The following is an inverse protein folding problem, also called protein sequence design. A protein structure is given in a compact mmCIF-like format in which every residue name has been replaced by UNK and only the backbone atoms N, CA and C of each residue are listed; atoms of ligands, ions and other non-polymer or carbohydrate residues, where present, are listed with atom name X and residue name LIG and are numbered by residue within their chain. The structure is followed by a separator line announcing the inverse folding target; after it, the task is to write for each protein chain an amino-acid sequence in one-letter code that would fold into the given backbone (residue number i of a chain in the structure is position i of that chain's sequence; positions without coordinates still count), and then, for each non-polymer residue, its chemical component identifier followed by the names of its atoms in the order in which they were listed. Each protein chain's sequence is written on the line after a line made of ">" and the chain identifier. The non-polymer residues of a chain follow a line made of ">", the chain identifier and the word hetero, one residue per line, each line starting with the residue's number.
data_IF_730443020369
#
_entry.id   IF_730443020369
#
_cell.length_a   1.000
_cell.length_b   1.000
_cell.length_c   1.000
_cell.angle_alpha   90.00
_cell.angle_beta   90.00
_cell.angle_gamma   90.00
#
_symmetry.space_group_name_H-M   'P 1'
#
loop_
_entity.id
_entity.type
_entity.pdbx_description
1 polymer ?
#
# COMPACT_ATOMS: atom_id res chain seq x y z
N UNK A 1 15.51 -16.21 3.01
CA UNK A 1 14.92 -18.00 3.13
C UNK A 1 15.55 -17.37 5.47
N UNK A 2 16.86 -17.01 5.47
CA UNK A 2 16.86 -17.16 6.86
C UNK A 2 15.93 -15.95 7.29
N UNK A 3 15.94 -14.99 6.45
CA UNK A 3 14.98 -13.56 7.20
C UNK A 3 13.38 -13.83 7.62
N UNK A 4 12.99 -14.64 6.43
CA UNK A 4 11.57 -14.97 6.65
C UNK A 4 11.34 -15.66 8.26
N UNK A 5 11.83 -16.81 7.98
CA UNK A 5 11.67 -17.99 9.10
C UNK A 5 12.25 -17.02 10.50
N UNK A 6 12.85 -16.05 10.39
CA UNK A 6 13.31 -14.90 11.80
C UNK A 6 11.98 -14.74 12.21
N UNK A 7 11.11 -14.02 11.00
CA UNK A 7 10.01 -13.16 11.17
C UNK A 7 9.12 -13.87 11.83
N UNK A 8 8.73 -15.03 10.62
CA UNK A 8 8.05 -16.11 11.51
C UNK A 8 7.79 -17.03 12.92
N UNK A 9 8.88 -16.67 13.37
CA UNK A 9 9.23 -17.59 14.77
C UNK A 9 8.91 -16.42 15.68
N UNK A 10 8.72 -14.95 15.21
CA UNK A 10 8.58 -14.23 16.16
C UNK A 10 7.35 -13.12 16.61
N UNK A 11 6.57 -13.40 15.43
CA UNK A 11 4.82 -13.52 15.61
C UNK A 11 4.00 -14.31 14.89
N UNK A 12 3.05 -14.44 15.67
CA UNK A 12 1.98 -15.58 15.60
C UNK A 12 1.32 -15.40 13.61
N UNK A 13 0.87 -14.19 13.62
CA UNK A 13 0.59 -13.72 11.86
C UNK A 13 1.73 -12.51 11.54
N UNK A 14 1.88 -12.71 10.52
CA UNK A 14 2.71 -11.78 9.68
C UNK A 14 2.06 -11.35 8.10
N UNK A 15 1.64 -10.27 8.26
CA UNK A 15 0.79 -9.67 7.08
C UNK A 15 1.57 -9.13 6.18
N UNK A 16 2.05 -9.34 5.26
CA UNK A 16 3.18 -8.64 4.11
C UNK A 16 1.85 -7.87 2.94
N UNK A 17 2.19 -7.24 1.65
CA UNK A 17 1.19 -6.21 1.42
C UNK A 17 -0.24 -6.22 1.70
N UNK A 18 -0.40 -5.54 2.99
CA UNK A 18 -1.89 -5.51 3.51
C UNK A 18 -2.68 -6.47 3.70
N UNK A 19 -1.82 -7.63 3.54
CA UNK A 19 -2.18 -9.47 3.92
C UNK A 19 -2.77 -10.05 2.68
N UNK A 20 -2.11 -8.98 1.37
CA UNK A 20 -2.49 -10.34 0.52
C UNK A 20 -1.88 -11.06 0.41
N UNK A 21 -0.43 -11.14 1.08
CA UNK A 21 0.03 -12.29 1.69
C UNK A 21 0.29 -12.14 3.41
N UNK A 22 -0.26 -13.33 3.84
CA UNK A 22 -0.19 -13.36 5.30
C UNK A 22 -0.56 -14.94 5.33
N UNK A 23 0.63 -15.37 7.10
CA UNK A 23 0.82 -15.91 7.11
C UNK A 23 0.23 -16.10 8.68
N UNK A 24 0.12 -17.45 9.13
CA UNK A 24 -0.28 -17.78 10.58
C UNK A 24 0.58 -19.11 11.03
N UNK A 25 2.02 -18.74 11.87
CA UNK A 25 2.74 -19.50 12.03
C UNK A 25 3.26 -20.09 10.55
N UNK A 26 3.68 -20.92 10.47
CA UNK A 26 4.39 -20.92 9.08
C UNK A 26 3.27 -21.79 7.93
N UNK A 27 1.89 -21.14 8.11
CA UNK A 27 1.03 -22.03 6.86
C UNK A 27 0.57 -20.18 6.22
N UNK A 28 0.43 -20.32 5.22
CA UNK A 28 0.54 -19.10 4.49
C UNK A 28 -1.39 -19.28 3.99
N UNK A 29 -1.90 -18.13 4.34
CA UNK A 29 -3.50 -17.75 4.03
C UNK A 29 -3.51 -17.92 2.27
N UNK A 30 -4.41 -18.23 1.62
CA UNK A 30 -4.59 -18.09 0.45
C UNK A 30 -4.09 -16.52 -0.07
N UNK A 31 -3.32 -16.43 -1.41
CA UNK A 31 -2.82 -15.86 -2.22
C UNK A 31 -3.83 -15.25 -2.75
N UNK A 32 -4.44 -13.74 -2.71
CA UNK A 32 -5.06 -13.04 -3.73
C UNK A 32 -4.65 -12.13 -4.72
N UNK A 33 -4.78 -12.14 -5.90
CA UNK A 33 -3.92 -11.41 -6.94
C UNK A 33 -4.49 -10.28 -7.88
N UNK A 34 -4.10 -9.24 -7.91
CA UNK A 34 -4.86 -8.06 -8.76
C UNK A 34 -5.27 -8.65 -9.96
N UNK A 35 -4.62 -9.69 -10.45
CA UNK A 35 -4.85 -10.30 -11.61
C UNK A 35 -6.25 -10.90 -11.92
N UNK A 36 -6.63 -12.02 -10.74
CA UNK A 36 -7.84 -12.70 -10.25
C UNK A 36 -9.12 -11.73 -9.87
N UNK A 37 -8.70 -10.52 -9.53
CA UNK A 37 -9.44 -9.57 -9.38
C UNK A 37 -10.46 -8.85 -9.81
N UNK A 38 -9.09 -8.02 -10.79
CA UNK A 38 -9.54 -7.03 -12.30
C UNK A 38 -9.96 -8.05 -13.59
N UNK A 39 -8.63 -9.29 -13.80
CA UNK A 39 -8.83 -9.94 -15.10
C UNK A 39 -8.15 -9.18 -16.15
N UNK A 40 -7.56 -10.07 -16.96
CA UNK A 40 -6.87 -9.98 -17.77
C UNK A 40 -7.25 -8.20 -18.95
N UNK A 41 -8.62 -8.29 -19.28
CA UNK A 41 -8.93 -7.28 -19.66
C UNK A 41 -8.96 -5.84 -19.53
N UNK A 42 -9.37 -5.81 -18.05
CA UNK A 42 -9.39 -4.83 -17.48
C UNK A 42 -7.21 -4.11 -17.49
N UNK A 43 -7.13 -4.95 -16.51
CA UNK A 43 -5.46 -5.16 -16.64
C UNK A 43 -4.72 -4.48 -17.97
N UNK A 44 -5.37 -4.64 -18.52
CA UNK A 44 -4.30 -4.64 -20.08
C UNK A 44 -4.82 -2.89 -20.35
N UNK A 45 -6.40 -2.63 -20.30
CA UNK A 45 -6.93 -1.71 -20.63
C UNK A 45 -6.30 -0.63 -19.88
N UNK A 46 -5.79 -0.41 -18.42
CA UNK A 46 -5.19 0.24 -17.12
C UNK A 46 -3.53 0.80 -17.38
N UNK A 47 -3.19 -0.82 -18.15
CA UNK A 47 -1.57 -0.54 -18.57
C UNK A 47 -1.27 0.22 -20.04
N UNK A 48 -2.35 0.12 -20.82
CA UNK A 48 -2.42 0.58 -21.86
C UNK A 48 -2.56 2.34 -21.55
N UNK A 49 -3.60 2.64 -20.77
CA UNK A 49 -4.07 4.10 -20.71
C UNK A 49 -2.56 4.51 -19.71
N UNK A 50 -2.30 3.89 -18.89
CA UNK A 50 -0.96 4.84 -17.79
C UNK A 50 0.25 4.87 -19.19
N UNK A 51 0.55 4.06 -20.15
CA UNK A 51 1.54 3.87 -21.08
C UNK A 51 1.53 5.11 -22.13
N UNK A 52 0.35 5.29 -23.08
CA UNK A 52 -0.07 6.58 -23.33
C UNK A 52 -0.21 7.07 -22.39
N UNK A 53 -0.58 8.11 -21.76
CA UNK A 53 -0.60 9.33 -20.41
C UNK A 53 0.83 9.58 -20.01
N UNK A 54 1.78 8.29 -19.70
CA UNK A 54 3.23 8.13 -19.58
C UNK A 54 4.38 8.37 -20.83
N UNK A 55 3.67 8.31 -22.07
CA UNK A 55 4.36 8.73 -23.67
C UNK A 55 4.20 10.05 -23.53
N UNK A 56 3.32 10.88 -23.17
CA UNK A 56 2.47 12.60 -23.26
C UNK A 56 3.34 13.37 -22.34
N UNK A 57 3.38 13.03 -21.25
CA UNK A 57 4.23 13.43 -19.95
C UNK A 57 5.60 14.16 -20.77
N UNK A 58 5.86 15.26 -20.72
CA UNK A 58 7.48 15.84 -20.81
C UNK A 58 7.91 15.99 -19.71
N UNK A 59 8.81 14.75 -19.33
CA UNK A 59 9.84 15.40 -18.04
C UNK A 59 10.97 15.94 -17.88
N UNK A 60 12.03 15.94 -16.97
CA UNK A 60 13.45 16.48 -17.22
C UNK A 60 14.81 15.18 -17.43
N UNK A 61 14.23 14.46 -16.69
CA UNK A 61 14.46 12.86 -16.64
C UNK A 61 13.19 11.75 -17.02
N UNK A 62 13.74 10.91 -17.57
CA UNK A 62 13.05 9.46 -17.76
C UNK A 62 13.82 8.21 -17.81
N UNK A 63 13.47 7.17 -17.27
CA UNK A 63 14.07 5.93 -16.94
C UNK A 63 13.27 4.56 -17.42
N UNK A 64 13.45 4.04 -16.67
CA UNK A 64 12.74 2.93 -16.94
C UNK A 64 11.88 1.84 -15.06
N UNK A 65 11.50 0.69 -16.01
CA UNK A 65 10.35 0.56 -14.34
C UNK A 65 9.26 1.51 -14.14
N UNK A 66 8.23 1.91 -15.28
CA UNK A 66 7.27 2.66 -14.99
C UNK A 66 6.28 2.19 -14.91
N UNK A 67 5.69 1.28 -14.87
CA UNK A 67 4.67 -0.22 -14.76
C UNK A 67 5.52 -1.32 -13.55
N UNK A 68 4.96 -1.30 -12.31
CA UNK A 68 5.84 -2.65 -11.75
C UNK A 68 4.65 -3.18 -11.31
N UNK A 69 4.19 -3.85 -11.67
CA UNK A 69 3.12 -5.42 -11.70
C UNK A 69 3.69 -5.80 -10.29
N UNK A 70 2.53 -5.81 -9.14
CA UNK A 70 2.75 -6.64 -7.83
C UNK A 70 1.86 -7.46 -7.76
N UNK A 71 2.06 -8.32 -6.84
CA UNK A 71 0.83 -9.50 -6.36
C UNK A 71 -0.57 -8.72 -6.36
N UNK A 72 -0.07 -7.36 -5.46
CA UNK A 72 -1.69 -6.94 -5.04
C UNK A 72 -2.16 -5.72 -5.61
N UNK A 73 -1.09 -5.36 -6.46
CA UNK A 73 -0.92 -3.38 -7.09
C UNK A 73 -0.18 -3.90 -8.21
N UNK A 74 -1.04 -2.18 -9.26
CA UNK A 74 0.37 -2.01 -9.78
C UNK A 74 0.80 -0.61 -9.07
N UNK A 75 2.34 -0.23 -9.28
CA UNK A 75 2.74 0.78 -9.04
C UNK A 75 3.22 1.14 -9.72
N UNK A 76 2.74 2.12 -10.50
CA UNK A 76 3.16 3.10 -11.63
C UNK A 76 4.10 4.56 -11.30
N UNK A 77 4.89 4.94 -12.20
CA UNK A 77 5.70 5.68 -11.59
C UNK A 77 6.17 6.54 -13.08
N UNK A 78 6.40 7.90 -13.16
CA UNK A 78 6.16 8.62 -14.47
C UNK A 78 7.67 9.01 -15.05
N UNK A 79 8.09 9.34 -13.98
CA UNK A 79 9.53 8.84 -14.13
C UNK A 79 10.99 7.68 -14.30
N UNK A 80 9.96 6.96 -13.67
CA UNK A 80 10.03 5.31 -13.71
C UNK A 80 11.16 4.80 -12.46
N UNK A 81 11.21 3.76 -11.47
CA UNK A 81 11.10 3.65 -10.72
C UNK A 81 12.93 3.25 -10.80
N UNK A 82 13.42 2.91 -12.05
CA UNK A 82 14.92 2.41 -12.48
C UNK A 82 16.07 4.11 -11.91
N UNK A 83 14.89 5.20 -11.92
CA UNK A 83 15.90 6.31 -10.92
C UNK A 83 16.89 6.41 -10.31
N UNK A 84 17.91 7.08 -10.25
CA UNK A 84 19.07 7.77 -9.14
C UNK A 84 18.16 8.20 -7.54
N UNK A 85 18.73 7.86 -6.55
CA UNK A 85 18.39 8.94 -5.02
C UNK A 85 18.31 10.18 -5.62
N UNK A 86 19.03 10.83 -6.62
CA UNK A 86 18.98 12.20 -6.86
C UNK A 86 18.38 12.42 -8.10
N UNK A 87 17.83 11.99 -8.74
CA UNK A 87 16.77 11.99 -9.84
C UNK A 87 15.70 11.64 -8.90
N UNK A 88 15.41 10.85 -7.89
CA UNK A 88 14.11 11.19 -6.92
C UNK A 88 14.03 12.65 -6.71
N UNK A 89 14.94 12.93 -6.04
CA UNK A 89 14.76 13.66 -4.95
C UNK A 89 14.36 14.87 -6.10
N UNK A 90 15.07 15.20 -7.09
CA UNK A 90 14.59 15.97 -8.15
C UNK A 90 13.10 16.11 -8.69
N UNK A 91 12.98 14.90 -8.74
CA UNK A 91 11.50 14.93 -9.25
C UNK A 91 10.67 15.37 -8.64
N UNK A 92 10.73 14.79 -7.04
CA UNK A 92 9.69 15.43 -6.15
C UNK A 92 9.52 16.83 -6.30
N UNK A 93 10.61 17.51 -6.60
CA UNK A 93 10.65 19.18 -6.31
C UNK A 93 9.51 19.22 -7.77
N UNK A 94 10.30 18.95 -8.85
CA UNK A 94 9.48 19.03 -9.94
C UNK A 94 8.19 18.67 -10.26
N UNK A 95 7.54 17.95 -9.32
CA UNK A 95 6.58 16.95 -9.36
C UNK A 95 5.40 17.78 -7.94
N UNK A 96 6.33 18.59 -7.22
CA UNK A 96 5.17 19.40 -6.15
C UNK A 96 5.14 20.48 -7.13
N UNK A 97 5.87 21.25 -7.86
CA UNK A 97 5.50 22.35 -8.86
C UNK A 97 4.64 22.37 -9.96
N UNK A 98 5.02 21.36 -10.84
CA UNK A 98 3.96 20.52 -12.03
C UNK A 98 2.69 19.78 -11.35
N UNK A 99 2.39 19.28 -10.45
CA UNK A 99 1.40 18.44 -10.01
C UNK A 99 1.00 17.30 -11.10
N UNK A 100 2.40 16.47 -11.71
CA UNK A 100 2.06 15.88 -12.79
C UNK A 100 1.67 14.37 -12.22
N UNK A 101 1.87 13.96 -10.85
CA UNK A 101 0.97 12.64 -10.33
C UNK A 101 -0.55 12.85 -9.90
N UNK A 102 -0.79 14.00 -9.71
CA UNK A 102 -1.88 14.54 -9.34
C UNK A 102 -2.88 14.32 -10.32
N UNK A 103 -2.26 15.05 -11.25
CA UNK A 103 -3.30 15.04 -12.55
C UNK A 103 -3.41 13.98 -13.43
N UNK A 104 -2.15 12.86 -13.13
CA UNK A 104 -2.60 11.83 -13.60
C UNK A 104 -3.29 11.01 -12.55
N UNK A 105 -3.15 10.85 -11.46
CA UNK A 105 -4.38 10.44 -10.49
C UNK A 105 -5.60 10.66 -11.00
N UNK A 106 -6.34 11.98 -10.84
CA UNK A 106 -7.30 12.56 -11.54
C UNK A 106 -7.43 11.70 -12.72
N UNK A 107 -6.93 11.83 -13.59
CA UNK A 107 -7.26 10.99 -14.90
C UNK A 107 -7.63 9.54 -14.37
N UNK A 108 -6.75 9.10 -14.30
CA UNK A 108 -7.01 7.63 -13.70
C UNK A 108 -7.93 7.07 -13.28
N UNK A 109 -8.51 7.57 -11.89
CA UNK A 109 -9.72 7.66 -11.73
C UNK A 109 -11.14 7.88 -12.51
N UNK A 110 -10.81 8.84 -13.26
CA UNK A 110 -12.28 9.14 -14.04
C UNK A 110 -12.10 7.94 -15.47
N UNK A 111 -11.18 7.35 -15.76
CA UNK A 111 -10.76 6.39 -16.43
C UNK A 111 -11.72 4.94 -15.92
N UNK A 112 -11.01 4.78 -14.65
CA UNK A 112 -11.44 3.50 -13.94
C UNK A 112 -12.37 3.55 -12.98
N UNK A 113 -13.24 4.26 -13.45
CA UNK A 113 -14.58 4.93 -12.39
C UNK A 113 -15.97 3.47 -12.55
N UNK A 114 -15.82 2.93 -11.70
CA UNK A 114 -17.01 1.92 -11.45
C UNK A 114 -15.92 0.77 -11.79
N UNK A 115 -14.75 0.65 -11.22
CA UNK A 115 -13.84 -0.47 -11.34
C UNK A 115 -13.62 -0.89 -9.60
N UNK A 116 -13.85 0.14 -8.90
CA UNK A 116 -13.70 -0.54 -7.48
C UNK A 116 -11.84 -0.58 -7.09
N UNK A 117 -11.49 0.58 -7.50
CA UNK A 117 -10.02 0.31 -7.42
C UNK A 117 -9.64 2.42 -6.13
N UNK A 118 -8.76 1.88 -5.63
CA UNK A 118 -8.19 3.37 -4.97
C UNK A 118 -6.85 3.14 -5.82
N UNK A 119 -6.69 4.44 -6.20
CA UNK A 119 -5.56 5.16 -7.06
C UNK A 119 -5.26 6.39 -5.66
N UNK A 120 -3.92 6.08 -5.38
CA UNK A 120 -3.56 6.61 -4.59
C UNK A 120 -2.01 7.38 -4.95
N UNK A 121 -1.14 8.56 -4.32
CA UNK A 121 -0.08 8.98 -4.34
C UNK A 121 0.61 8.21 -3.56
N UNK A 122 1.58 7.37 -4.62
CA UNK A 122 2.49 6.13 -3.68
C UNK A 122 3.99 6.83 -3.96
N UNK A 123 4.52 6.82 -2.37
CA UNK A 123 5.89 7.27 -1.83
C UNK A 123 6.22 8.71 -2.39
N UNK A 124 7.55 9.06 -3.06
CA UNK A 124 8.47 10.12 -3.47
C UNK A 124 7.85 10.13 -5.20
N UNK A 125 7.63 8.75 -6.08
CA UNK A 125 7.54 8.92 -7.29
C UNK A 125 6.66 8.27 -8.20
N UNK A 126 5.77 7.93 -7.16
CA UNK A 126 4.85 6.79 -7.99
C UNK A 126 3.34 6.90 -7.69
N UNK A 127 2.34 6.30 -8.03
CA UNK A 127 1.31 6.06 -7.97
C UNK A 127 1.02 4.43 -7.67
N UNK A 128 0.11 3.97 -6.62
CA UNK A 128 -0.24 2.83 -6.05
C UNK A 128 -1.95 2.40 -6.80
N UNK A 129 -1.84 1.58 -7.50
CA UNK A 129 -3.43 1.14 -8.09
C UNK A 129 -4.02 0.01 -7.65
N UNK A 130 -4.29 -0.49 -6.72
CA UNK A 130 -5.16 -1.43 -6.11
C UNK A 130 -6.83 -1.64 -5.74
N UNK A 131 -7.58 -2.54 -5.98
CA UNK A 131 -8.77 -3.04 -5.35
C UNK A 131 -8.77 -2.16 -4.27
N UNK A 132 -10.07 -1.83 -3.88
CA UNK A 132 -11.00 -1.15 -3.31
C UNK A 132 -10.63 -2.00 -2.21
N UNK A 133 -10.96 -1.98 -0.46
CA UNK A 133 -10.65 -3.18 0.63
C UNK A 133 -9.14 -3.40 0.68
N UNK A 134 -8.27 -3.61 -0.13
CA UNK A 134 -6.82 -3.64 -0.09
C UNK A 134 -5.71 -3.09 0.57
N UNK A 135 -6.35 -1.86 1.30
CA UNK A 135 -5.69 -1.39 2.56
C UNK A 135 -4.91 -2.39 3.75
N UNK A 136 -4.43 -1.97 5.03
CA UNK A 136 -4.49 -2.42 5.92
C UNK A 136 -5.55 -2.93 6.53
N UNK A 137 -6.92 -3.07 6.53
CA UNK A 137 -8.34 -3.87 6.70
C UNK A 137 -7.95 -5.16 6.26
N UNK A 138 -7.30 -5.43 4.89
CA UNK A 138 -7.62 -6.31 4.29
C UNK A 138 -7.15 -7.45 5.53
N UNK A 139 -6.32 -7.56 6.39
CA UNK A 139 -5.60 -8.17 7.03
C UNK A 139 -7.02 -8.71 8.02
N UNK A 140 -7.65 -8.04 8.64
CA UNK A 140 -8.73 -8.26 9.54
C UNK A 140 -9.61 -9.36 9.20
N UNK A 141 -9.84 -9.71 8.03
CA UNK A 141 -10.53 -11.12 7.52
C UNK A 141 -9.82 -12.37 8.38
N UNK A 142 -8.42 -12.46 8.35
CA UNK A 142 -7.77 -13.50 8.90
C UNK A 142 -7.62 -13.40 10.15
N UNK A 143 -8.09 -12.48 11.25
CA UNK A 143 -8.35 -12.22 12.50
C UNK A 143 -10.07 -12.35 13.15
N UNK A 144 -10.59 -13.18 12.59
CA UNK A 144 -11.97 -13.51 13.20
C UNK A 144 -12.13 -14.51 14.26
N UNK A 145 -10.86 -14.70 14.78
CA UNK A 145 -11.00 -15.78 16.07
C UNK A 145 -10.14 -15.09 16.96
N UNK A 146 -10.59 -13.47 17.30
CA UNK A 146 -10.21 -12.55 18.38
C UNK A 146 -11.87 -11.92 18.86
N UNK A 147 -11.77 -12.30 20.04
CA UNK A 147 -12.75 -10.97 20.46
C UNK A 147 -12.27 -9.56 20.65
N UNK A 148 -10.97 -9.08 20.66
CA UNK A 148 -10.43 -7.62 20.45
C UNK A 148 -9.06 -8.17 19.70
N UNK A 149 -9.55 -7.03 18.52
CA UNK A 149 -7.67 -6.43 17.65
C UNK A 149 -7.36 -5.15 18.08
N UNK A 150 -6.18 -5.07 18.37
CA UNK A 150 -5.72 -3.68 19.33
C UNK A 150 -4.48 -3.65 17.71
N UNK A 151 -4.88 -2.54 17.32
CA UNK A 151 -4.04 -1.41 15.84
C UNK A 151 -3.09 -0.37 16.97
N UNK A 152 -1.86 -0.57 16.41
CA UNK A 152 -1.23 0.24 16.79
C UNK A 152 -0.25 0.93 15.15
N UNK A 153 -0.38 2.02 15.01
CA UNK A 153 0.21 2.66 13.51
C UNK A 153 0.87 4.34 13.74
N UNK A 154 1.94 4.57 13.19
CA UNK A 154 2.35 6.13 13.25
C UNK A 154 1.31 7.16 11.77
N UNK A 155 0.79 6.81 11.14
CA UNK A 155 0.18 7.52 10.10
C UNK A 155 -1.61 7.17 9.82
N UNK A 156 -2.15 7.43 11.35
CA UNK A 156 -3.26 7.25 11.71
C UNK A 156 -4.12 8.60 11.55
N UNK A 157 -3.68 9.48 10.65
CA UNK A 157 -4.43 10.61 10.42
C UNK A 157 -4.92 10.84 9.12
N UNK A 158 -6.05 11.58 8.49
CA UNK A 158 -7.06 11.06 6.91
C UNK A 158 -5.94 11.14 6.09
N UNK A 159 -5.97 10.15 5.62
CA UNK A 159 -4.98 10.33 4.01
C UNK A 159 -3.58 9.45 4.58
N UNK A 160 -3.55 9.15 5.91
CA UNK A 160 -2.38 8.35 6.20
C UNK A 160 -2.27 6.68 6.00
N UNK A 161 -1.71 6.08 5.84
CA UNK A 161 -1.86 4.35 5.28
C UNK A 161 -2.57 3.99 6.33
N UNK A 162 -2.38 3.76 7.38
CA UNK A 162 -3.03 3.02 8.78
C UNK A 162 -4.18 3.65 9.18
N UNK A 163 -4.96 5.06 8.47
CA UNK A 163 -5.70 5.29 8.87
C UNK A 163 -6.83 4.13 8.68
N UNK A 164 -7.40 3.40 7.53
CA UNK A 164 -8.56 3.00 7.36
C UNK A 164 -8.53 1.48 8.67
N UNK A 165 -7.51 1.44 8.94
CA UNK A 165 -7.21 0.04 9.93
C UNK A 165 -7.32 0.85 11.23
N UNK A 166 -6.86 2.20 11.72
CA UNK A 166 -6.59 2.92 13.08
C UNK A 166 -8.30 2.71 13.38
N UNK A 167 -9.05 3.19 12.32
CA UNK A 167 -10.49 3.62 12.70
C UNK A 167 -11.45 2.67 12.57
N UNK A 168 -11.13 1.20 12.22
CA UNK A 168 -12.26 0.56 11.34
C UNK A 168 -12.58 -0.01 13.12
N UNK A 169 -13.86 -0.35 12.87
CA UNK A 169 -14.82 -0.94 13.97
C UNK A 169 -14.34 -2.38 14.49
N UNK A 170 -13.67 -2.68 13.95
CA UNK A 170 -12.59 -3.94 14.30
C UNK A 170 -11.50 -4.25 14.85
N UNK A 171 -11.10 -3.12 14.93
CA UNK A 171 -10.37 -2.56 16.18
C UNK A 171 -10.21 -1.47 17.04
N UNK A 172 -9.01 -1.57 18.19
CA UNK A 172 -9.10 -0.62 18.87
C UNK A 172 -7.91 -0.07 18.62
N UNK A 173 -7.43 1.19 18.04
CA UNK A 173 -6.62 1.85 17.34
C UNK A 173 -6.11 2.90 18.02
N UNK A 174 -4.55 2.57 18.10
CA UNK A 174 -3.45 3.14 18.99
C UNK A 174 -2.90 4.32 18.01
N UNK A 175 -2.59 5.60 18.54
CA UNK A 175 -1.68 6.37 17.16
C UNK A 175 -0.45 6.47 18.09
N UNK A 176 0.78 5.95 17.65
CA UNK A 176 2.00 5.93 18.23
C UNK A 176 3.15 6.99 17.25
N UNK A 177 4.00 7.15 18.18
CA UNK A 177 4.91 8.45 17.37
C UNK A 177 6.00 7.28 17.03
N UNK A 178 6.50 6.57 17.28
CA UNK A 178 7.96 6.17 17.31
C UNK A 178 7.95 4.83 17.94
N UNK A 179 9.06 3.63 17.85
CA UNK A 179 8.77 2.71 18.41
C UNK A 179 9.07 2.58 19.99
N UNK A 180 9.31 3.26 20.37
CA UNK A 180 9.36 3.71 21.88
C UNK A 180 8.26 3.91 22.73
N UNK A 181 7.34 4.79 22.00
CA UNK A 181 5.76 5.06 22.00
C UNK A 181 5.05 3.91 22.12
N UNK A 182 5.15 3.15 20.96
CA UNK A 182 4.47 1.77 20.70
C UNK A 182 4.66 0.81 22.13
N UNK A 183 5.98 1.14 22.54
CA UNK A 183 6.66 0.01 23.51
C UNK A 183 6.38 0.54 24.58
N UNK A 184 5.66 1.53 25.07
CA UNK A 184 5.46 1.83 26.68
C UNK A 184 3.51 2.08 26.18
N UNK A 185 2.80 1.99 25.13
CA UNK A 185 1.89 2.03 24.98
C UNK A 185 1.04 0.47 25.05
N UNK A 186 1.85 -0.71 24.47
CA UNK A 186 1.82 -1.87 24.80
C UNK A 186 1.79 -2.26 26.19
N UNK A 187 2.99 -1.74 27.07
CA UNK A 187 3.22 -2.04 28.55
C UNK A 187 2.22 -1.92 29.36
N UNK A 188 1.37 -0.55 29.10
CA UNK A 188 0.21 0.01 29.64
C UNK A 188 -0.73 -0.70 29.42
N UNK A 189 -1.21 -0.99 27.89
CA UNK A 189 -2.07 -1.91 27.78
C UNK A 189 -2.39 -3.16 29.02
N UNK A 190 -0.83 -4.14 28.31
CA UNK A 190 -0.68 -5.03 28.78
C UNK A 190 -1.79 -5.54 30.50
N UNK A 191 -1.14 -4.14 31.73
CA UNK A 191 -1.41 -4.24 32.86
C UNK A 191 -3.11 -3.92 32.49
N UNK A 192 -3.76 -3.80 32.07
CA UNK A 192 -5.21 -3.48 31.83
C UNK A 192 -6.15 -4.78 31.68
N UNK A 193 -5.72 -5.55 31.01
CA UNK A 193 -5.89 -6.73 30.30
C UNK A 193 -5.21 -8.14 31.20
N UNK A 194 -5.16 -8.32 32.15
CA UNK A 194 -4.42 -9.03 32.79
C UNK A 194 -5.68 -9.32 34.18
#
# INVERSE_FOLDING_TARGET
>A
LQSIISVLTRFDYVFSENGLVGFHDQNAFPVKSIKEKLGEDRLQKLINFTLKRFSEIELPVKRGNFIEFRNGMLNVSPIGRSCSQQERLDFVKFDADNHIRQRFVEQLEEFTKGWDLNICIGGQISVDIFPKGWDKTFCLQYLNDFDTVYFFGDKTAPGGNDYDIYVSSRTKGYSVANPEDTRKQVSELLKTIQ
#
